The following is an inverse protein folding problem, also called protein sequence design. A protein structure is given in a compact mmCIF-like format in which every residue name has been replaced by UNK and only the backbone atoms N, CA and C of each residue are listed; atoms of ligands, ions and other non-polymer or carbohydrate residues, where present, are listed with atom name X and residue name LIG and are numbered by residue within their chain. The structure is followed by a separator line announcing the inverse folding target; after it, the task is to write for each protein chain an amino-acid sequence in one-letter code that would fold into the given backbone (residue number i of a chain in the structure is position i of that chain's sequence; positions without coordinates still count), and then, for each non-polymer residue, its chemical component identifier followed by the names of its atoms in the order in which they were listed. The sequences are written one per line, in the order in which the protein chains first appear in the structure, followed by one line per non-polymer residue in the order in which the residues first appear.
data_IF_910886436030
#
_entry.id   IF_910886436030
#
_cell.length_a   1.000
_cell.length_b   1.000
_cell.length_c   1.000
_cell.angle_alpha   90.00
_cell.angle_beta   90.00
_cell.angle_gamma   90.00
#
_symmetry.space_group_name_H-M   'P 1'
#
loop_
_entity.id
_entity.type
_entity.pdbx_description
1 polymer ?
#
# COMPACT_ATOMS: atom_id res chain seq x y z
N UNK A 1 8.43 1.16 -10.72
CA UNK A 1 8.21 2.94 -10.46
C UNK A 1 9.65 3.88 -10.31
N UNK A 2 9.97 4.63 -11.17
CA UNK A 2 11.02 5.39 -10.99
C UNK A 2 11.27 6.25 -9.41
N UNK A 3 10.27 6.35 -9.25
CA UNK A 3 10.02 7.75 -7.81
C UNK A 3 10.26 6.99 -6.51
N UNK A 4 10.21 5.61 -6.52
CA UNK A 4 10.26 4.54 -5.11
C UNK A 4 11.26 4.22 -4.96
N UNK A 5 11.93 3.68 -6.27
CA UNK A 5 13.15 3.14 -6.20
C UNK A 5 14.45 4.39 -6.05
N UNK A 6 14.51 5.05 -6.48
CA UNK A 6 15.60 6.52 -6.23
C UNK A 6 15.64 6.57 -5.06
N UNK A 7 14.79 6.85 -4.07
CA UNK A 7 14.14 7.53 -2.89
C UNK A 7 14.22 6.35 -1.78
N UNK A 8 14.60 5.41 -2.02
CA UNK A 8 14.69 3.80 -0.89
C UNK A 8 13.52 3.63 -0.39
N UNK A 9 12.52 3.79 -1.39
CA UNK A 9 11.51 3.59 -0.88
C UNK A 9 10.22 2.01 -1.18
N UNK A 10 9.46 0.95 -0.31
CA UNK A 10 9.13 0.16 -0.78
C UNK A 10 7.83 0.54 -0.53
N UNK A 11 7.22 0.01 -2.22
CA UNK A 11 5.70 0.07 -2.38
C UNK A 11 5.09 -1.12 -1.84
N UNK A 12 3.87 -0.75 -0.79
CA UNK A 12 3.06 -1.62 -0.02
C UNK A 12 2.28 -2.80 -0.78
N UNK A 13 1.80 -2.27 -1.84
CA UNK A 13 1.04 -3.10 -2.42
C UNK A 13 1.48 -4.15 -3.04
N UNK A 14 3.18 -3.76 -3.78
CA UNK A 14 3.90 -4.78 -4.64
C UNK A 14 4.54 -5.93 -3.32
N UNK A 15 4.61 -5.53 -2.47
CA UNK A 15 5.10 -6.25 -1.52
C UNK A 15 4.81 -7.34 -0.65
N UNK A 16 3.09 -7.01 -0.89
CA UNK A 16 2.13 -8.08 0.16
C UNK A 16 1.31 -8.71 -1.24
N UNK A 17 1.24 -7.92 -2.73
CA UNK A 17 0.74 -8.92 -3.65
C UNK A 17 1.06 -9.30 -4.51
N UNK A 18 2.62 -9.10 -4.81
CA UNK A 18 3.94 -9.96 -5.59
C UNK A 18 4.96 -10.16 -5.06
N UNK A 19 5.15 -10.06 -3.76
CA UNK A 19 6.44 -9.42 -3.06
C UNK A 19 7.29 -8.87 -3.41
N UNK A 20 8.86 -8.77 -3.00
CA UNK A 20 9.96 -8.20 -3.76
C UNK A 20 9.61 -6.90 -4.93
N UNK A 21 9.27 -7.89 -6.55
CA UNK A 21 9.04 -6.99 -7.14
C UNK A 21 8.02 -6.81 -7.88
N UNK A 22 8.08 -4.91 -8.46
CA UNK A 22 7.32 -4.84 -9.09
C UNK A 22 6.58 -5.99 -10.44
N UNK A 23 5.80 -5.94 -10.88
CA UNK A 23 5.04 -7.22 -11.98
C UNK A 23 5.16 -6.08 -13.07
N UNK A 24 5.58 -6.52 -13.88
CA UNK A 24 5.47 -5.75 -15.18
C UNK A 24 4.06 -5.36 -15.80
N UNK A 25 2.80 -5.73 -15.36
CA UNK A 25 1.65 -5.64 -15.40
C UNK A 25 0.77 -5.82 -14.10
N UNK A 26 -0.19 -4.94 -14.30
CA UNK A 26 -0.92 -5.59 -13.15
C UNK A 26 -2.14 -5.04 -13.67
N UNK A 27 -3.62 -6.22 -13.36
CA UNK A 27 -5.05 -5.80 -13.66
C UNK A 27 -5.22 -4.11 -13.29
N UNK A 28 -5.90 -3.19 -14.21
CA UNK A 28 -6.79 -2.68 -14.09
C UNK A 28 -8.64 -3.05 -13.95
N UNK A 29 -8.89 -2.74 -12.23
CA UNK A 29 -9.92 -2.78 -11.66
C UNK A 29 -10.17 -1.94 -10.49
N UNK A 30 -11.55 -1.83 -10.23
CA UNK A 30 -12.00 -0.58 -9.45
C UNK A 30 -12.06 -1.66 -7.83
N UNK A 31 -12.21 -2.76 -7.86
CA UNK A 31 -12.43 -3.68 -7.09
C UNK A 31 -11.79 -4.88 -7.05
N UNK A 32 -10.87 -5.29 -5.83
CA UNK A 32 -9.94 -6.19 -6.09
C UNK A 32 -8.46 -6.10 -5.87
N UNK A 33 -8.11 -6.89 -4.71
CA UNK A 33 -6.49 -6.59 -4.37
C UNK A 33 -5.21 -6.69 -5.05
N UNK A 34 -5.75 -7.85 -6.40
CA UNK A 34 -4.90 -7.89 -7.35
C UNK A 34 -4.81 -7.23 -8.20
N UNK A 35 -5.50 -5.57 -7.99
CA UNK A 35 -5.21 -4.72 -9.32
C UNK A 35 -4.55 -3.93 -9.09
N UNK A 36 -3.75 -3.22 -9.05
CA UNK A 36 -2.81 -2.27 -8.67
C UNK A 36 -3.47 -0.85 -8.90
N UNK A 37 -3.66 -0.16 -7.44
CA UNK A 37 -3.75 1.23 -7.54
C UNK A 37 -3.01 1.96 -8.37
N UNK A 38 -3.84 3.46 -8.74
CA UNK A 38 -2.92 4.74 -9.55
C UNK A 38 -2.33 5.27 -7.90
N UNK A 39 -3.42 5.42 -6.89
CA UNK A 39 -2.88 5.99 -5.43
C UNK A 39 -2.16 4.64 -4.81
N UNK A 40 -1.04 5.42 -4.44
CA UNK A 40 0.37 4.74 -4.06
C UNK A 40 0.86 4.69 -2.17
N UNK A 41 0.34 3.54 -1.58
CA UNK A 41 1.38 3.64 -0.22
C UNK A 41 2.35 3.62 -0.27
N UNK A 42 3.97 4.43 -0.43
CA UNK A 42 5.41 3.95 -0.25
C UNK A 42 5.70 3.94 1.00
N UNK A 43 6.44 3.57 1.16
CA UNK A 43 6.89 3.37 2.68
C UNK A 43 8.56 2.83 2.87
N UNK A 44 9.64 3.37 4.20
CA UNK A 44 10.56 2.85 4.38
C UNK A 44 10.95 3.09 5.86
N UNK A 45 11.08 1.94 6.23
CA UNK A 45 12.18 2.04 7.92
C UNK A 45 13.19 3.17 7.88
N UNK A 46 13.19 3.83 9.09
CA UNK A 46 14.40 4.68 9.41
C UNK A 46 15.02 4.58 11.24
N UNK A 47 15.54 5.59 11.42
CA UNK A 47 15.97 5.28 12.98
C UNK A 47 14.71 5.66 13.68
N UNK A 48 14.89 4.04 14.66
CA UNK A 48 13.78 4.15 16.05
C UNK A 48 12.25 3.57 15.50
N UNK A 49 12.33 3.35 14.25
CA UNK A 49 11.07 2.59 13.64
C UNK A 49 11.59 1.12 12.16
N UNK A 50 11.76 0.08 12.45
CA UNK A 50 11.28 -0.61 11.52
C UNK A 50 10.08 -1.12 11.20
N UNK A 51 9.95 -0.97 9.53
CA UNK A 51 8.51 -0.97 9.29
C UNK A 51 8.41 -2.42 8.29
N UNK A 52 7.15 -2.78 8.29
CA UNK A 52 7.30 -3.70 7.33
C UNK A 52 5.51 -3.93 6.75
N UNK A 53 4.82 -4.03 5.74
CA UNK A 53 3.82 -4.04 5.03
C UNK A 53 3.22 -5.44 5.34
N UNK A 54 1.96 -5.87 6.11
CA UNK A 54 1.96 -7.50 6.30
C UNK A 54 0.67 -7.82 5.51
N UNK A 55 -0.25 -6.46 4.81
CA UNK A 55 -1.35 -6.45 4.87
C UNK A 55 -1.84 -5.28 3.74
N UNK A 56 -2.23 -5.27 2.35
CA UNK A 56 -3.11 -4.43 1.59
C UNK A 56 -4.60 -5.03 1.43
N UNK A 57 -4.94 -3.87 1.01
CA UNK A 57 -5.97 -4.01 0.49
C UNK A 57 -6.70 -3.14 -0.17
N UNK A 58 -7.83 -2.99 -1.16
CA UNK A 58 -8.72 -2.18 -2.15
C UNK A 58 -10.02 -2.56 -1.46
N UNK A 59 -10.57 -0.91 -0.56
CA UNK A 59 -11.67 -0.80 0.08
C UNK A 59 -12.72 -0.84 -0.56
N UNK A 60 -13.20 -0.65 -1.87
CA UNK A 60 -14.11 0.06 -2.37
C UNK A 60 -15.07 -0.35 -2.51
N UNK A 61 -15.32 -1.81 -1.73
CA UNK A 61 -16.90 -2.03 -1.88
C UNK A 61 -17.12 -1.40 -0.50
N UNK A 62 -16.52 -0.97 0.69
CA UNK A 62 -16.79 -0.18 1.87
C UNK A 62 -17.76 1.18 1.24
N UNK A 63 -17.31 1.93 0.46
CA UNK A 63 -17.32 3.32 -0.28
C UNK A 63 -18.40 3.13 -1.29
N UNK A 64 -19.07 2.52 -1.29
CA UNK A 64 -20.36 2.60 -2.14
C UNK A 64 -21.44 2.95 -1.51
N UNK A 65 -22.17 3.81 -2.27
CA UNK A 65 -23.64 4.68 -1.91
C UNK A 65 -24.76 3.03 -1.63
N UNK A 66 -26.23 3.39 -1.29
CA UNK A 66 -26.80 2.46 -1.10
C UNK A 66 -27.29 2.12 -2.48
N UNK A 67 -27.23 2.06 -3.63
CA UNK A 67 -27.44 1.44 -5.37
C UNK A 67 -26.42 0.71 -5.76
N UNK A 68 -25.25 0.95 -4.87
CA UNK A 68 -23.88 0.24 -5.53
C UNK A 68 -23.09 0.92 -6.26
N UNK A 69 -23.26 2.66 -6.43
CA UNK A 69 -22.72 3.25 -6.67
C UNK A 69 -21.14 3.79 -6.03
N UNK A 70 -19.57 4.05 -6.77
CA UNK A 70 -18.76 4.77 -5.45
C UNK A 70 -18.94 6.05 -5.66
N UNK A 71 -18.30 6.09 -4.33
CA UNK A 71 -18.76 7.66 -3.53
C UNK A 71 -17.73 8.53 -4.23
N UNK A 72 -16.62 7.86 -5.00
CA UNK A 72 -15.34 8.65 -5.47
C UNK A 72 -15.35 7.71 -6.55
N UNK A 73 -14.33 8.58 -7.53
CA UNK A 73 -13.55 7.73 -9.21
C UNK A 73 -12.55 7.54 -8.42
N UNK A 74 -12.07 7.43 -7.36
CA UNK A 74 -10.82 6.73 -6.68
C UNK A 74 -11.36 5.51 -5.73
N UNK A 75 -10.25 4.58 -5.40
CA UNK A 75 -10.19 3.71 -5.15
C UNK A 75 -9.41 3.49 -3.14
N UNK A 76 -10.27 3.76 -2.33
CA UNK A 76 -9.19 4.07 -0.96
C UNK A 76 -8.45 2.49 -0.71
N UNK A 77 -6.96 2.61 -0.75
CA UNK A 77 -5.78 1.85 -0.32
C UNK A 77 -5.97 1.78 1.00
N UNK A 78 -5.51 0.70 1.79
CA UNK A 78 -5.50 0.35 2.89
C UNK A 78 -4.07 -0.17 3.14
N UNK A 79 -3.25 0.04 4.00
CA UNK A 79 -1.98 -1.22 4.95
C UNK A 79 -1.98 -1.73 6.29
N UNK A 80 -1.78 -2.34 6.19
CA UNK A 80 -1.34 -2.60 7.57
C UNK A 80 0.00 -2.77 7.72
N UNK A 81 0.75 -1.91 8.45
CA UNK A 81 2.38 -2.17 8.94
C UNK A 81 2.31 -3.12 10.64
N UNK A 82 3.22 -4.02 10.57
CA UNK A 82 3.98 -4.52 11.78
C UNK A 82 4.60 -3.67 11.97
N UNK A 83 5.34 -2.94 12.93
CA UNK A 83 6.30 -2.19 13.77
C UNK A 83 7.04 -2.69 14.55
N UNK A 84 8.63 -2.57 14.65
CA UNK A 84 9.56 -2.50 15.72
C UNK A 84 9.49 -1.55 15.94
N UNK A 85 9.50 -0.23 17.14
CA UNK A 85 10.11 0.40 17.86
C UNK A 85 11.01 0.18 18.86
N UNK A 86 12.20 1.09 17.93
CA UNK A 86 13.64 0.81 18.81
C UNK A 86 12.87 2.12 19.65
N UNK A 87 13.17 2.13 21.02
CA UNK A 87 13.62 2.74 21.83
C UNK A 87 14.46 3.66 21.86
N UNK A 88 15.02 4.53 20.73
CA UNK A 88 16.05 5.57 20.90
C UNK A 88 16.01 6.08 22.86
N UNK A 89 16.97 5.37 22.71
CA UNK A 89 17.55 5.72 23.89
C UNK A 89 17.63 7.26 24.75
N UNK A 90 16.69 7.44 25.53
CA UNK A 90 16.64 9.07 25.85
C UNK A 90 17.95 9.53 26.17
N UNK A 91 17.79 10.44 25.32
CA UNK A 91 19.58 11.38 25.09
C UNK A 91 18.92 12.46 26.58
#
# INVERSE_FOLDING_TARGET
MQFAQVNGLTDAWVQVEHGPTTPPFAPTCMVGNECELLDKIFYRSGQGVTLQAVSYGNEAPKFFNSKGEPLSDHSPAVVGFHYVADNVAVR
#
